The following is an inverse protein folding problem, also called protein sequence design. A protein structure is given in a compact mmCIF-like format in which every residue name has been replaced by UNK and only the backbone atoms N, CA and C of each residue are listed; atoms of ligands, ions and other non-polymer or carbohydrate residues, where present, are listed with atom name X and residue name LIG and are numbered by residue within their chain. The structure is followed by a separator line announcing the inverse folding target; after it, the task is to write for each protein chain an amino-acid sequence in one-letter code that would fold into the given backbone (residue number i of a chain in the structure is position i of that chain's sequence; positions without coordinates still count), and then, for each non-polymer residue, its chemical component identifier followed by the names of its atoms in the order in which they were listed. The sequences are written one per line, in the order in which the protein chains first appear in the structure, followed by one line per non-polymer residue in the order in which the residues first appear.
data_IF_137408526666
#
_entry.id   IF_137408526666
#
_cell.length_a   1.000
_cell.length_b   1.000
_cell.length_c   1.000
_cell.angle_alpha   90.00
_cell.angle_beta   90.00
_cell.angle_gamma   90.00
#
_symmetry.space_group_name_H-M   'P 1'
#
loop_
_entity.id
_entity.type
_entity.pdbx_description
1 polymer ?
#
# COMPACT_ATOMS: atom_id res chain seq x y z
N UNK A 1 -42.61 -29.60 39.35
CA UNK A 1 -42.21 -29.08 38.30
C UNK A 1 -41.04 -29.05 38.14
N UNK A 2 -39.94 -28.96 39.23
CA UNK A 2 -38.62 -28.87 38.51
C UNK A 2 -37.69 -30.05 38.46
N UNK A 3 -38.50 -31.94 38.75
CA UNK A 3 -38.19 -32.85 37.54
C UNK A 3 -38.05 -33.26 36.43
N UNK A 4 -39.26 -32.44 35.78
CA UNK A 4 -39.61 -32.53 34.39
C UNK A 4 -38.84 -31.87 33.66
N UNK A 5 -38.04 -30.58 34.00
CA UNK A 5 -37.42 -29.58 33.06
C UNK A 5 -35.97 -30.37 32.92
N UNK A 6 -35.71 -30.92 34.28
CA UNK A 6 -34.11 -31.90 34.53
C UNK A 6 -34.22 -32.86 33.51
N UNK A 7 -35.01 -33.67 33.48
CA UNK A 7 -35.44 -34.80 31.89
C UNK A 7 -35.50 -34.08 30.49
N UNK A 8 -35.87 -33.08 30.63
CA UNK A 8 -35.50 -32.51 29.29
C UNK A 8 -34.51 -32.05 28.85
N UNK A 9 -33.78 -31.16 29.65
CA UNK A 9 -32.11 -31.25 29.49
C UNK A 9 -31.38 -32.23 28.94
N UNK A 10 -31.17 -32.85 30.10
CA UNK A 10 -30.74 -34.33 30.04
C UNK A 10 -30.96 -34.88 28.67
N UNK A 11 -32.36 -35.33 28.00
CA UNK A 11 -32.29 -35.56 26.75
C UNK A 11 -32.17 -34.78 25.53
N UNK A 12 -32.21 -33.27 25.97
CA UNK A 12 -31.81 -32.54 24.56
C UNK A 12 -30.13 -32.51 24.28
N UNK A 13 -29.46 -32.51 25.88
CA UNK A 13 -27.70 -33.00 25.67
C UNK A 13 -27.66 -34.11 25.15
N UNK A 14 -28.38 -35.24 25.14
CA UNK A 14 -28.02 -36.58 24.52
C UNK A 14 -28.70 -36.51 23.32
N UNK A 15 -29.08 -35.78 22.69
CA UNK A 15 -29.60 -35.63 21.58
C UNK A 15 -28.75 -34.86 20.33
N UNK A 16 -28.26 -33.85 21.21
CA UNK A 16 -27.12 -33.06 20.99
C UNK A 16 -25.59 -33.69 20.69
N UNK A 17 -25.35 -34.49 21.48
CA UNK A 17 -24.44 -35.39 21.92
C UNK A 17 -23.93 -36.36 20.96
N UNK A 18 -25.40 -37.32 20.63
CA UNK A 18 -25.39 -38.40 19.81
C UNK A 18 -25.05 -37.78 17.98
N UNK A 19 -25.54 -36.48 17.93
CA UNK A 19 -24.90 -35.57 16.73
C UNK A 19 -24.07 -35.37 16.21
N UNK A 20 -22.53 -35.62 17.08
CA UNK A 20 -20.86 -35.24 16.92
C UNK A 20 -20.17 -36.72 16.15
N UNK A 21 -21.16 -37.55 16.39
CA UNK A 21 -20.69 -39.18 16.18
C UNK A 21 -21.00 -39.79 15.09
N UNK A 22 -21.56 -38.83 14.22
CA UNK A 22 -21.95 -39.42 12.78
C UNK A 22 -21.99 -38.44 11.47
N UNK A 23 -20.60 -37.52 11.68
CA UNK A 23 -20.16 -37.56 10.56
C UNK A 23 -19.23 -38.40 9.59
N UNK A 24 -20.05 -38.80 8.09
CA UNK A 24 -19.10 -39.98 7.59
C UNK A 24 -17.92 -38.68 7.43
N UNK A 25 -16.71 -38.54 7.75
CA UNK A 25 -15.43 -38.12 7.32
C UNK A 25 -14.95 -39.67 6.20
N UNK A 26 -15.99 -39.33 5.42
CA UNK A 26 -15.38 -39.51 3.84
C UNK A 26 -14.12 -37.99 3.98
N UNK A 27 -13.15 -38.55 4.39
CA UNK A 27 -11.79 -38.68 3.53
C UNK A 27 -12.17 -38.73 2.22
N UNK A 28 -12.66 -37.40 1.52
CA UNK A 28 -12.48 -37.68 0.20
C UNK A 28 -11.02 -37.26 0.15
N UNK A 29 -10.42 -38.59 -0.52
CA UNK A 29 -9.14 -38.69 -0.66
C UNK A 29 -8.59 -37.32 -1.66
N UNK A 30 -7.44 -36.71 -1.47
CA UNK A 30 -6.89 -35.91 -2.46
C UNK A 30 -6.80 -36.54 -4.21
N UNK A 31 -6.80 -37.90 -3.84
CA UNK A 31 -7.14 -38.53 -5.15
C UNK A 31 -8.64 -38.36 -5.98
N UNK A 32 -9.49 -37.91 -5.71
CA UNK A 32 -10.75 -37.79 -5.74
C UNK A 32 -11.24 -36.61 -6.73
N UNK A 33 -9.89 -35.65 -6.68
CA UNK A 33 -9.56 -34.68 -7.37
C UNK A 33 -9.06 -34.77 -8.45
N UNK A 34 -7.92 -35.60 -8.14
CA UNK A 34 -6.59 -36.12 -8.88
C UNK A 34 -7.17 -37.44 -9.48
N UNK A 35 -8.07 -37.67 -10.64
CA UNK A 35 -8.42 -39.12 -11.24
C UNK A 35 -6.84 -39.48 -12.00
N UNK A 36 -6.07 -40.14 -11.76
CA UNK A 36 -5.21 -40.98 -12.11
C UNK A 36 -4.53 -40.10 -13.62
N UNK A 37 -4.08 -38.83 -13.43
CA UNK A 37 -2.96 -38.41 -14.72
C UNK A 37 -1.74 -39.36 -14.65
N UNK A 38 -1.46 -39.80 -16.22
CA UNK A 38 -0.38 -39.96 -16.38
C UNK A 38 0.26 -39.06 -16.70
N UNK A 39 1.45 -39.24 -15.21
CA UNK A 39 1.83 -37.12 -15.35
C UNK A 39 2.89 -36.92 -16.75
N UNK A 40 3.16 -38.43 -17.44
CA UNK A 40 4.11 -37.67 -18.74
C UNK A 40 3.49 -38.02 -20.11
N UNK A 41 2.01 -38.46 -20.04
CA UNK A 41 1.18 -38.24 -21.17
C UNK A 41 0.06 -37.75 -21.08
N UNK A 42 -0.38 -36.67 -20.11
CA UNK A 42 -1.30 -35.73 -20.12
C UNK A 42 -0.70 -34.19 -20.00
N UNK A 43 0.71 -34.25 -20.14
CA UNK A 43 1.59 -32.59 -20.24
C UNK A 43 1.55 -32.20 -21.50
N UNK A 44 1.61 -32.91 -22.60
CA UNK A 44 1.42 -33.02 -24.17
C UNK A 44 0.06 -32.88 -24.81
N UNK A 45 -1.00 -33.28 -23.80
CA UNK A 45 -2.61 -33.69 -24.37
C UNK A 45 -3.26 -31.80 -24.38
N UNK A 46 -3.68 -31.81 -25.07
CA UNK A 46 -5.04 -30.14 -25.47
C UNK A 46 -5.27 -29.60 -23.97
N UNK A 47 -5.68 -31.11 -22.92
CA UNK A 47 -5.93 -30.53 -21.87
C UNK A 47 -5.12 -30.16 -20.22
N UNK A 48 -3.80 -30.92 -20.73
CA UNK A 48 -2.48 -31.19 -19.53
C UNK A 48 -2.06 -29.22 -19.88
N UNK A 49 -1.92 -29.10 -21.72
CA UNK A 49 -1.14 -27.80 -22.13
C UNK A 49 -2.17 -26.85 -21.65
N UNK A 50 -3.95 -26.77 -21.88
CA UNK A 50 -4.42 -26.37 -21.33
C UNK A 50 -4.86 -25.96 -19.09
N UNK A 51 -4.64 -26.35 -18.79
CA UNK A 51 -4.14 -26.28 -17.29
C UNK A 51 -2.72 -26.00 -16.91
N UNK A 52 -1.22 -26.43 -17.78
CA UNK A 52 -0.21 -25.45 -17.81
C UNK A 52 -0.26 -24.52 -18.03
N UNK A 53 -0.79 -23.81 -18.73
CA UNK A 53 -0.99 -22.35 -19.34
C UNK A 53 -1.55 -21.50 -18.16
N UNK A 54 -2.55 -22.17 -17.77
CA UNK A 54 -3.50 -21.48 -16.18
C UNK A 54 -2.37 -21.52 -15.37
N UNK A 55 -2.00 -22.28 -14.79
CA UNK A 55 -0.92 -22.63 -13.73
C UNK A 55 0.37 -21.58 -13.92
N UNK A 56 0.57 -21.98 -15.53
CA UNK A 56 2.05 -20.17 -15.47
C UNK A 56 1.58 -19.05 -15.34
N UNK A 57 0.11 -18.84 -16.11
CA UNK A 57 0.08 -17.70 -16.05
C UNK A 57 -0.66 -17.25 -13.88
N UNK A 58 -1.00 -18.09 -13.42
CA UNK A 58 -1.18 -18.09 -11.83
C UNK A 58 0.05 -17.73 -10.92
N UNK A 59 1.11 -18.28 -11.91
CA UNK A 59 2.39 -17.91 -11.09
C UNK A 59 3.24 -16.63 -11.52
N UNK A 60 2.55 -16.26 -13.22
CA UNK A 60 3.35 -14.98 -13.83
C UNK A 60 2.63 -13.64 -12.65
N UNK A 61 1.14 -14.06 -13.00
CA UNK A 61 0.41 -12.96 -11.73
C UNK A 61 0.44 -13.28 -10.19
N UNK A 62 1.29 -14.20 -10.04
CA UNK A 62 1.60 -14.27 -8.62
C UNK A 62 3.14 -13.26 -8.58
N UNK A 63 3.95 -13.37 -9.35
CA UNK A 63 5.09 -12.47 -9.19
C UNK A 63 5.25 -11.18 -9.39
N UNK A 64 4.02 -10.70 -10.36
CA UNK A 64 3.69 -9.64 -10.75
C UNK A 64 3.60 -9.09 -9.31
N UNK A 65 1.88 -9.11 -8.69
CA UNK A 65 1.27 -9.13 -7.80
C UNK A 65 2.45 -8.56 -6.33
N UNK A 66 3.51 -9.56 -6.71
CA UNK A 66 4.59 -8.95 -5.33
C UNK A 66 5.76 -8.36 -5.33
N UNK A 67 5.88 -8.60 -6.68
CA UNK A 67 6.76 -7.30 -7.52
C UNK A 67 6.44 -5.94 -7.39
N UNK A 68 5.39 -5.49 -7.16
CA UNK A 68 4.81 -4.16 -7.07
C UNK A 68 4.98 -3.45 -6.21
N UNK A 69 5.56 -2.13 -6.31
CA UNK A 69 5.88 -0.79 -5.60
C UNK A 69 5.02 -0.73 -4.72
N UNK A 70 5.51 -0.31 -3.61
CA UNK A 70 4.46 0.18 -2.67
C UNK A 70 5.12 1.56 -2.76
N UNK A 71 3.59 2.51 -2.56
CA UNK A 71 3.83 3.86 -2.05
C UNK A 71 3.18 4.36 -1.18
N UNK A 72 3.64 5.00 -0.06
CA UNK A 72 2.81 5.59 0.72
C UNK A 72 2.63 6.86 0.82
N UNK A 73 1.79 7.44 1.13
CA UNK A 73 1.65 8.91 1.40
C UNK A 73 1.52 9.81 2.73
N UNK A 74 2.32 10.68 2.75
CA UNK A 74 2.24 11.67 3.76
C UNK A 74 1.65 12.80 3.72
N UNK A 75 0.83 13.18 4.25
CA UNK A 75 0.32 14.37 4.46
C UNK A 75 1.17 15.28 5.19
N UNK A 76 1.67 16.38 4.78
CA UNK A 76 2.43 17.65 5.95
C UNK A 76 1.57 19.00 5.50
N UNK A 77 1.92 19.78 6.69
CA UNK A 77 1.71 21.20 7.01
C UNK A 77 1.79 22.17 6.25
N UNK A 78 3.51 21.68 5.83
CA UNK A 78 4.06 22.86 4.95
C UNK A 78 5.47 22.10 4.02
N UNK A 79 5.27 21.84 2.60
CA UNK A 79 5.64 21.60 1.89
C UNK A 79 7.53 21.69 1.64
N UNK A 80 7.87 22.89 1.73
CA UNK A 80 9.16 23.53 2.02
C UNK A 80 9.70 22.71 3.10
N UNK A 81 9.54 22.73 4.52
CA UNK A 81 9.60 21.99 5.64
C UNK A 81 9.71 20.50 5.46
N UNK A 82 8.89 20.39 4.81
CA UNK A 82 9.28 18.49 4.25
C UNK A 82 9.91 18.71 3.37
N UNK A 83 10.32 19.52 2.38
CA UNK A 83 11.91 19.35 1.30
C UNK A 83 13.11 19.30 2.39
N UNK A 84 13.27 20.32 3.14
CA UNK A 84 14.42 20.37 3.93
C UNK A 84 14.64 18.67 5.14
N UNK A 85 13.75 18.75 5.43
CA UNK A 85 13.61 17.11 6.03
C UNK A 85 13.75 16.28 5.53
N UNK A 86 13.43 15.58 4.67
CA UNK A 86 13.31 14.45 3.99
C UNK A 86 14.59 14.41 2.77
N UNK A 87 14.97 15.65 2.12
CA UNK A 87 16.32 15.67 1.54
C UNK A 87 17.42 15.87 1.89
N UNK A 88 17.21 17.19 2.70
CA UNK A 88 18.57 17.44 3.67
C UNK A 88 18.53 16.78 4.62
N UNK A 89 17.62 16.54 5.80
CA UNK A 89 18.18 15.85 6.61
C UNK A 89 18.23 14.48 6.80
N UNK A 90 17.11 13.44 6.29
CA UNK A 90 17.08 12.17 6.30
C UNK A 90 17.76 11.71 4.66
N UNK A 91 18.61 12.95 4.20
CA UNK A 91 19.04 12.63 2.64
C UNK A 91 18.32 11.56 1.72
N UNK A 92 16.81 11.63 1.52
CA UNK A 92 16.23 10.94 0.54
C UNK A 92 16.41 11.09 -0.69
N UNK A 93 16.44 10.50 -1.82
CA UNK A 93 16.85 10.66 -3.08
C UNK A 93 15.52 10.89 -3.80
N UNK A 94 15.48 12.02 -4.33
CA UNK A 94 14.33 12.35 -5.52
C UNK A 94 13.79 11.48 -6.46
N UNK A 95 12.57 11.43 -6.39
CA UNK A 95 11.89 10.33 -7.14
C UNK A 95 11.59 10.76 -8.41
N UNK A 96 11.79 10.30 -9.32
CA UNK A 96 10.86 10.61 -10.58
C UNK A 96 9.19 10.94 -10.45
N UNK A 97 8.39 11.44 -10.86
CA UNK A 97 6.76 11.32 -10.49
C UNK A 97 6.50 9.97 -11.38
N UNK A 98 5.65 8.63 -10.47
CA UNK A 98 5.26 7.66 -11.62
C UNK A 98 3.97 7.87 -12.61
N UNK A 99 3.58 9.25 -12.50
CA UNK A 99 1.82 9.16 -13.06
C UNK A 99 2.10 10.05 -14.19
N UNK A 100 2.90 9.61 -15.15
CA UNK A 100 3.57 9.98 -16.85
C UNK A 100 2.55 9.88 -18.04
N UNK A 101 1.95 9.15 -17.06
CA UNK A 101 0.70 8.21 -18.30
C UNK A 101 -0.41 8.37 -18.24
N UNK A 102 -1.03 9.00 -17.41
CA UNK A 102 -2.83 9.39 -17.11
C UNK A 102 -2.78 10.70 -17.27
N UNK A 103 -2.03 11.71 -17.51
CA UNK A 103 -2.57 12.92 -17.76
C UNK A 103 -2.12 13.61 -18.80
N UNK A 104 -2.17 13.18 -19.86
CA UNK A 104 -1.67 13.24 -21.26
C UNK A 104 -3.19 12.48 -22.14
N UNK A 105 -4.16 12.23 -21.46
CA UNK A 105 -5.17 11.80 -22.16
C UNK A 105 -6.23 13.14 -22.31
N UNK A 106 -6.29 13.77 -21.58
CA UNK A 106 -7.35 14.92 -21.10
C UNK A 106 -6.87 16.04 -22.38
N UNK A 107 -5.47 16.07 -22.20
CA UNK A 107 -4.55 17.09 -23.15
C UNK A 107 -4.79 16.90 -24.99
N UNK A 108 -4.86 15.31 -25.12
CA UNK A 108 -5.30 15.16 -26.52
C UNK A 108 -6.87 15.12 -26.93
N UNK A 109 -7.51 14.73 -26.01
CA UNK A 109 -8.86 14.54 -26.22
C UNK A 109 -9.44 16.02 -26.78
N UNK A 110 -9.16 17.17 -25.84
CA UNK A 110 -9.67 18.62 -26.01
C UNK A 110 -9.12 19.80 -26.75
N UNK A 111 -8.00 18.77 -27.64
CA UNK A 111 -7.64 19.94 -28.96
C UNK A 111 -8.66 19.13 -29.74
N UNK A 112 -9.11 19.22 -30.42
CA UNK A 112 -10.12 19.06 -31.75
C UNK A 112 -9.37 19.95 -32.65
N UNK A 113 -8.50 20.47 -33.01
CA UNK A 113 -7.38 21.42 -33.90
C UNK A 113 -6.40 20.75 -34.39
N UNK A 114 -6.33 20.50 -35.46
CA UNK A 114 -5.85 19.71 -36.73
C UNK A 114 -4.05 20.70 -36.71
N UNK A 115 -3.15 19.08 -36.25
CA UNK A 115 -1.80 20.04 -36.41
C UNK A 115 -0.83 19.56 -37.54
N UNK A 116 -1.83 20.47 -38.43
CA UNK A 116 -0.83 20.62 -39.92
C UNK A 116 -0.90 22.21 -40.16
N UNK A 117 -1.60 23.26 -39.10
CA UNK A 117 -1.77 24.37 -39.99
C UNK A 117 -0.61 25.75 -38.72
N UNK A 118 -0.01 25.11 -37.79
CA UNK A 118 0.63 25.97 -37.36
C UNK A 118 2.05 25.84 -38.02
N UNK A 119 2.89 26.52 -38.97
CA UNK A 119 4.22 27.05 -38.73
C UNK A 119 4.20 28.78 -38.32
N UNK A 120 5.34 28.56 -37.66
CA UNK A 120 6.08 29.48 -37.80
C UNK A 120 5.74 30.35 -36.37
N UNK A 121 6.90 30.99 -35.60
CA UNK A 121 7.72 30.52 -34.78
C UNK A 121 8.23 31.02 -33.09
N UNK A 122 9.41 30.07 -32.68
CA UNK A 122 9.49 30.20 -31.33
C UNK A 122 9.23 31.35 -30.53
N UNK A 123 8.26 31.17 -29.70
CA UNK A 123 8.22 31.81 -28.85
C UNK A 123 7.65 31.41 -27.12
N UNK A 124 8.88 31.42 -26.57
CA UNK A 124 9.11 30.35 -24.95
C UNK A 124 8.04 30.36 -24.52
N UNK A 125 7.51 28.63 -24.67
CA UNK A 125 6.81 28.51 -24.21
C UNK A 125 7.50 28.22 -22.36
N UNK A 126 6.83 29.17 -21.68
CA UNK A 126 7.11 28.92 -20.51
C UNK A 126 5.64 27.63 -19.97
N UNK A 127 7.05 26.90 -19.55
CA UNK A 127 6.83 25.36 -19.17
C UNK A 127 5.64 26.21 -17.65
N UNK A 128 4.36 26.46 -17.90
CA UNK A 128 3.81 26.38 -16.40
C UNK A 128 3.29 24.82 -16.53
N UNK A 129 4.47 24.82 -15.38
CA UNK A 129 3.67 23.73 -14.47
C UNK A 129 2.51 24.51 -14.03
N UNK A 130 1.19 23.29 -14.86
CA UNK A 130 0.18 23.38 -14.05
C UNK A 130 -0.26 22.79 -12.76
N UNK A 131 -0.19 24.09 -12.15
CA UNK A 131 -0.41 24.16 -10.80
C UNK A 131 -1.78 22.92 -10.17
N UNK A 132 -1.17 21.44 -10.37
CA UNK A 132 -1.83 20.37 -10.11
C UNK A 132 -0.99 20.38 -8.61
N UNK A 133 -1.59 20.69 -7.56
CA UNK A 133 -1.37 19.85 -6.54
C UNK A 133 0.27 19.12 -6.17
N UNK A 134 1.50 20.12 -5.90
CA UNK A 134 2.78 19.71 -6.20
C UNK A 134 2.93 19.42 -5.23
N UNK A 135 2.89 17.35 -5.16
CA UNK A 135 3.27 16.72 -4.25
C UNK A 135 5.13 16.55 -4.37
N UNK A 136 5.67 16.13 -3.56
CA UNK A 136 7.39 15.60 -3.37
C UNK A 136 7.32 14.00 -3.53
N UNK A 137 8.21 13.60 -4.46
CA UNK A 137 8.35 12.39 -4.55
C UNK A 137 9.43 11.87 -4.13
N UNK A 138 9.86 11.10 -3.55
CA UNK A 138 11.00 10.26 -2.53
C UNK A 138 10.99 8.92 -2.94
N UNK A 139 12.48 8.53 -2.60
CA UNK A 139 12.43 7.22 -2.72
C UNK A 139 13.14 6.61 -1.21
N UNK A 140 12.07 5.91 -0.61
CA UNK A 140 12.18 5.18 0.56
C UNK A 140 12.92 4.05 0.66
N UNK A 141 13.15 3.26 0.48
CA UNK A 141 13.62 2.03 0.05
C UNK A 141 13.39 1.36 -0.98
N UNK A 142 14.04 0.37 -2.05
CA UNK A 142 14.58 0.06 -3.26
C UNK A 142 13.32 0.07 -3.78
N UNK A 143 12.00 -0.36 -3.34
CA UNK A 143 10.69 -0.44 -4.17
C UNK A 143 9.51 -0.22 -3.00
N UNK A 144 10.26 0.87 -2.84
CA UNK A 144 8.92 1.36 -1.85
C UNK A 144 9.44 3.31 -2.02
N UNK A 145 8.27 3.84 -2.43
CA UNK A 145 8.28 5.45 -2.94
C UNK A 145 7.47 6.32 -1.78
N UNK A 146 7.76 7.42 -1.51
CA UNK A 146 7.03 7.94 -0.24
C UNK A 146 6.81 9.36 -1.30
N UNK A 147 5.38 9.33 -1.48
CA UNK A 147 4.57 10.70 -1.76
C UNK A 147 4.01 11.41 -0.81
N UNK A 148 4.39 12.83 -0.76
CA UNK A 148 4.18 13.79 0.20
C UNK A 148 3.46 14.87 -0.36
N UNK A 149 2.44 15.25 0.38
CA UNK A 149 1.12 15.61 -0.01
C UNK A 149 1.26 17.37 0.80
N UNK A 150 0.72 18.46 0.48
CA UNK A 150 0.07 19.22 1.46
C UNK A 150 -0.90 19.18 2.15
N UNK A 151 -1.73 18.83 2.97
CA UNK A 151 -2.89 19.15 3.67
C UNK A 151 -3.24 18.30 5.10
N UNK A 152 -1.79 18.24 6.26
CA UNK A 152 -1.93 17.96 7.21
C UNK A 152 -2.62 19.23 7.98
N UNK A 153 -3.35 19.69 8.93
CA UNK A 153 -3.26 20.91 9.53
C UNK A 153 -2.14 20.49 10.78
N UNK A 154 -1.39 21.94 11.27
CA UNK A 154 -0.76 21.81 12.66
C UNK A 154 -1.02 21.52 13.27
N UNK A 155 0.19 20.99 14.44
CA UNK A 155 0.20 19.93 15.64
C UNK A 155 -0.27 20.81 16.60
N UNK A 156 -0.22 20.26 18.42
CA UNK A 156 -0.40 20.80 19.06
C UNK A 156 0.86 21.70 19.27
N UNK A 157 0.43 22.73 19.95
CA UNK A 157 1.64 23.85 19.81
C UNK A 157 1.59 24.72 18.59
N UNK A 158 1.42 24.71 17.28
CA UNK A 158 1.82 25.29 16.37
C UNK A 158 3.06 24.44 15.56
N UNK A 159 3.21 23.35 15.73
CA UNK A 159 4.22 22.42 15.43
C UNK A 159 3.93 21.95 14.09
N UNK A 160 4.98 21.51 13.32
CA UNK A 160 4.93 21.28 11.99
C UNK A 160 4.21 19.81 12.12
N UNK A 161 3.36 19.18 11.61
CA UNK A 161 3.04 18.05 11.49
C UNK A 161 2.93 16.89 9.96
N UNK A 162 3.58 15.73 10.34
CA UNK A 162 3.29 14.44 9.25
C UNK A 162 2.27 13.70 9.68
N UNK A 163 1.91 13.15 8.61
CA UNK A 163 0.53 12.81 9.12
C UNK A 163 0.71 11.50 7.98
N UNK A 164 0.83 10.33 8.30
CA UNK A 164 0.70 9.12 7.70
C UNK A 164 -0.25 8.20 8.13
N UNK A 165 -0.93 7.49 7.05
CA UNK A 165 -1.83 6.45 7.35
C UNK A 165 -1.26 5.13 7.31
N UNK A 166 -0.30 5.01 7.36
CA UNK A 166 0.37 3.59 7.03
C UNK A 166 1.33 3.23 8.31
N UNK A 167 1.30 2.51 9.67
CA UNK A 167 2.58 2.53 10.28
C UNK A 167 3.86 1.89 9.76
N UNK A 168 3.67 0.91 9.04
CA UNK A 168 5.22 0.87 7.93
C UNK A 168 5.71 1.90 7.55
N UNK A 169 5.03 2.93 6.85
CA UNK A 169 5.53 4.25 6.49
C UNK A 169 6.33 4.85 7.65
N UNK A 170 5.80 5.13 8.58
CA UNK A 170 6.65 5.87 9.85
C UNK A 170 7.40 4.96 10.54
N UNK A 171 7.62 3.45 10.92
CA UNK A 171 8.68 2.83 11.32
C UNK A 171 9.66 3.28 10.16
N UNK A 172 9.49 2.91 8.72
CA UNK A 172 10.50 3.14 7.72
C UNK A 172 11.81 4.61 7.93
N UNK A 173 10.19 5.33 8.02
CA UNK A 173 11.04 7.03 8.51
C UNK A 173 11.84 7.05 10.17
N UNK A 174 10.96 6.60 11.11
CA UNK A 174 11.69 6.40 12.29
C UNK A 174 13.13 6.00 12.44
N UNK A 175 13.24 4.56 11.71
CA UNK A 175 14.73 3.88 11.87
C UNK A 175 15.38 4.62 10.79
N UNK A 176 15.14 5.58 9.76
CA UNK A 176 16.03 6.51 9.22
C UNK A 176 16.34 7.54 9.99
N UNK A 177 15.66 8.15 10.68
CA UNK A 177 15.73 8.89 11.79
C UNK A 177 17.14 8.58 12.91
N UNK A 178 16.65 7.50 13.08
CA UNK A 178 17.60 6.79 14.39
C UNK A 178 19.09 6.60 13.22
N UNK A 179 19.05 6.07 12.23
CA UNK A 179 20.12 5.83 11.75
C UNK A 179 21.00 6.90 11.48
N UNK A 180 20.61 7.91 11.28
CA UNK A 180 21.18 9.48 10.92
C UNK A 180 21.38 10.14 12.42
N UNK A 181 21.14 9.15 13.44
CA UNK A 181 21.54 9.94 14.81
C UNK A 181 20.79 11.64 15.17
N UNK A 182 19.72 11.49 14.19
CA UNK A 182 18.79 12.40 14.89
C UNK A 182 17.85 12.63 16.00
N UNK A 183 17.86 13.81 16.62
CA UNK A 183 16.95 14.09 17.33
C UNK A 183 15.55 13.28 17.74
N UNK A 184 14.94 12.58 18.36
CA UNK A 184 13.94 12.29 18.13
C UNK A 184 13.32 11.76 19.85
N UNK A 185 12.03 11.61 19.87
CA UNK A 185 11.22 11.03 21.59
C UNK A 185 10.12 10.52 20.66
N UNK A 186 9.69 9.42 21.39
CA UNK A 186 8.53 8.47 20.95
C UNK A 186 7.70 9.17 22.05
N UNK A 187 6.48 9.36 21.27
CA UNK A 187 4.98 9.82 22.47
C UNK A 187 4.19 8.67 22.85
N UNK A 188 3.89 7.56 21.79
CA UNK A 188 3.09 6.70 21.22
C UNK A 188 3.43 5.71 20.45
N UNK A 189 3.93 4.19 21.26
CA UNK A 189 4.01 3.35 20.49
C UNK A 189 2.41 3.11 18.95
N UNK A 190 1.37 2.97 19.58
CA UNK A 190 0.09 2.52 19.16
C UNK A 190 -1.64 4.20 19.13
N UNK A 191 -1.53 4.47 18.18
CA UNK A 191 -1.17 4.49 17.41
C UNK A 191 0.32 5.40 17.44
N UNK A 192 1.03 5.16 16.52
CA UNK A 192 2.58 5.62 16.17
C UNK A 192 2.33 7.39 16.17
N UNK A 193 3.23 7.69 17.20
CA UNK A 193 3.80 9.39 17.39
C UNK A 193 4.66 9.43 17.55
N UNK A 194 5.96 10.50 17.39
CA UNK A 194 7.02 10.65 17.72
C UNK A 194 7.45 11.65 17.01
N UNK A 195 8.34 12.79 17.83
CA UNK A 195 8.65 14.05 17.34
C UNK A 195 10.13 14.26 16.74
N UNK A 196 10.22 14.90 16.09
CA UNK A 196 12.15 14.90 15.33
C UNK A 196 12.26 16.16 15.73
N UNK A 197 13.39 17.22 15.79
CA UNK A 197 14.02 17.82 15.21
C UNK A 197 14.66 17.99 14.17
N UNK A 198 14.07 19.16 13.54
CA UNK A 198 14.91 19.55 12.90
C UNK A 198 16.07 20.26 12.36
N UNK A 199 17.22 20.30 11.46
CA UNK A 199 18.50 21.83 11.40
C UNK A 199 18.37 22.63 12.28
N UNK A 200 16.90 23.65 11.66
CA UNK A 200 16.92 24.57 12.77
C UNK A 200 15.90 24.34 14.21
N UNK A 201 16.11 23.69 14.55
CA UNK A 201 15.89 23.24 15.86
C UNK A 201 13.83 23.29 15.85
N UNK A 202 13.46 23.24 14.96
CA UNK A 202 11.86 22.88 14.14
C UNK A 202 11.38 21.48 15.06
N UNK A 203 10.62 21.57 15.30
CA UNK A 203 9.47 20.35 15.76
C UNK A 203 8.79 20.04 15.11
N UNK A 204 8.90 18.48 14.58
CA UNK A 204 8.13 17.79 13.67
C UNK A 204 7.44 16.59 14.31
N UNK A 205 6.29 16.80 14.26
CA UNK A 205 4.78 15.79 14.72
C UNK A 205 5.07 14.73 13.63
N UNK A 206 5.47 13.63 13.80
CA UNK A 206 5.30 12.36 12.85
C UNK A 206 4.04 11.58 13.28
N UNK A 207 2.96 11.41 12.87
CA UNK A 207 2.00 10.73 13.53
C UNK A 207 1.23 9.85 12.15
N UNK A 208 0.79 8.60 13.32
CA UNK A 208 -0.02 7.94 12.51
C UNK A 208 -1.84 8.37 12.39
N UNK A 209 -2.58 8.16 11.90
CA UNK A 209 -3.74 8.39 11.75
C UNK A 209 -4.20 6.89 12.50
N UNK A 210 -5.19 7.29 13.18
CA UNK A 210 -5.89 6.33 14.32
C UNK A 210 -6.80 5.33 13.76
N UNK A 211 -6.81 4.41 13.09
CA UNK A 211 -7.75 3.22 12.12
C UNK A 211 -8.89 3.20 13.42
#
# INVERSE_FOLDING_TARGET
MAAIIGSLVLNLFMLIAVNFMNFPFHFLPLSAFFPEFPIFDGIFSTQGVMVMLLAAYAVAMWMFLTSAPKVHTIMVSDLNVARDFYEGLLGLSVADVPLHYYYNYEQTLGAGIDPLYLSAPAGNAVTSKMQGTEGLWYQLMKNTQLHIISGASYGSKDQERHVCFDKDCLEQILMRVQLRGVKHKIRSERPLNFLVKDLDDRVIEMTEVKS
#
